data_IF_393183685774
#
_entry.id   IF_393183685774
#
_cell.length_a   1.000
_cell.length_b   1.000
_cell.length_c   1.000
_cell.angle_alpha   90.00
_cell.angle_beta   90.00
_cell.angle_gamma   90.00
#
_symmetry.space_group_name_H-M   'P 1'
#
loop_
_entity.id
_entity.type
_entity.pdbx_description
1 polymer ?
#
# COMPACT_ATOMS: atom_id res chain seq x y z
N UNK A 1 -28.33 -13.78 -2.92
CA UNK A 1 -28.98 -12.55 -2.66
C UNK A 1 -27.49 -12.27 -3.65
N UNK A 2 -27.64 -11.04 -4.52
CA UNK A 2 -26.82 -10.55 -5.13
C UNK A 2 -25.94 -9.43 -4.55
N UNK A 3 -24.63 -9.17 -4.83
CA UNK A 3 -24.06 -7.94 -4.32
C UNK A 3 -23.74 -7.15 -5.43
N UNK A 4 -24.12 -6.15 -5.35
CA UNK A 4 -24.33 -4.78 -5.66
C UNK A 4 -23.37 -4.33 -6.20
N UNK A 5 -22.03 -4.20 -6.84
CA UNK A 5 -21.05 -3.84 -7.42
C UNK A 5 -21.33 -2.24 -7.44
N UNK A 6 -21.56 -0.76 -6.44
CA UNK A 6 -21.69 0.45 -6.74
C UNK A 6 -19.76 0.86 -6.42
N UNK A 7 -19.53 1.29 -7.67
CA UNK A 7 -18.15 1.82 -7.73
C UNK A 7 -18.65 3.59 -7.71
N UNK A 8 -18.33 3.87 -6.65
CA UNK A 8 -18.42 5.66 -6.31
C UNK A 8 -17.70 6.54 -7.05
N UNK A 9 -16.85 6.11 -7.85
CA UNK A 9 -15.77 7.14 -8.59
C UNK A 9 -16.34 7.56 -9.99
N UNK A 10 -17.25 8.89 -9.90
CA UNK A 10 -17.43 9.52 -11.15
C UNK A 10 -16.39 10.03 -11.85
N UNK A 11 -15.39 9.58 -12.39
CA UNK A 11 -14.22 10.20 -12.90
C UNK A 11 -14.50 10.52 -14.01
N UNK A 12 -14.76 12.57 -14.04
CA UNK A 12 -15.15 12.67 -15.17
C UNK A 12 -14.03 12.48 -16.47
N UNK A 13 -14.49 11.45 -17.59
CA UNK A 13 -13.66 10.86 -18.85
C UNK A 13 -13.08 12.04 -19.58
N UNK A 14 -11.80 12.38 -19.29
CA UNK A 14 -11.12 13.30 -19.91
C UNK A 14 -11.16 12.97 -21.35
N UNK A 15 -11.73 13.73 -22.17
CA UNK A 15 -11.52 13.37 -23.51
C UNK A 15 -10.07 13.70 -24.55
N UNK A 16 -9.98 11.89 -24.49
CA UNK A 16 -8.48 11.97 -25.15
C UNK A 16 -8.40 12.59 -26.76
N UNK A 17 -7.34 13.99 -26.47
CA UNK A 17 -7.10 13.97 -27.61
C UNK A 17 -6.01 12.77 -28.39
N UNK A 18 -6.72 12.08 -29.43
CA UNK A 18 -5.82 11.16 -29.86
C UNK A 18 -5.00 11.60 -31.38
N UNK A 19 -3.93 11.65 -30.25
CA UNK A 19 -2.74 11.53 -31.71
C UNK A 19 -2.82 9.65 -31.69
N UNK A 20 -2.60 9.85 -33.25
CA UNK A 20 -2.54 8.04 -33.62
C UNK A 20 -1.23 7.77 -32.89
N UNK A 21 -0.77 6.65 -31.40
CA UNK A 21 0.01 6.06 -31.19
C UNK A 21 0.44 5.46 -32.61
N UNK A 22 1.81 5.65 -33.23
CA UNK A 22 1.81 5.20 -34.18
C UNK A 22 2.51 3.08 -33.85
N UNK A 23 1.60 2.63 -34.50
CA UNK A 23 1.43 1.17 -33.92
C UNK A 23 3.01 0.51 -34.12
N UNK A 24 3.55 0.80 -33.73
CA UNK A 24 4.97 -0.37 -34.13
C UNK A 24 4.61 -1.88 -33.37
N UNK A 25 5.02 -2.34 -34.37
CA UNK A 25 4.88 -4.11 -33.11
C UNK A 25 6.14 -4.30 -31.94
N UNK A 26 5.41 -4.36 -31.17
CA UNK A 26 6.12 -4.93 -29.74
C UNK A 26 6.92 -6.18 -29.93
N UNK A 27 8.27 -5.61 -30.06
CA UNK A 27 8.97 -7.08 -30.08
C UNK A 27 9.02 -7.73 -28.17
N UNK A 28 9.22 -8.81 -28.75
CA UNK A 28 8.92 -10.09 -27.53
C UNK A 28 10.36 -11.31 -27.54
N UNK A 29 10.98 -11.00 -27.97
CA UNK A 29 12.23 -11.87 -28.10
C UNK A 29 13.04 -12.05 -27.20
N UNK A 30 12.79 -11.18 -25.78
CA UNK A 30 13.42 -11.18 -24.21
C UNK A 30 12.22 -11.64 -23.24
N UNK A 31 11.00 -11.86 -23.83
CA UNK A 31 9.94 -11.88 -22.91
C UNK A 31 9.02 -13.26 -23.68
N UNK A 32 9.13 -14.67 -23.30
CA UNK A 32 8.71 -15.10 -23.95
C UNK A 32 7.11 -15.52 -22.95
N UNK A 33 6.21 -16.01 -23.31
CA UNK A 33 4.89 -16.02 -22.96
C UNK A 33 4.90 -17.46 -22.10
N UNK A 34 3.98 -17.40 -20.41
CA UNK A 34 4.47 -17.79 -19.45
C UNK A 34 3.45 -19.46 -20.30
N UNK A 35 4.08 -20.34 -19.89
CA UNK A 35 3.09 -21.37 -19.79
C UNK A 35 2.17 -21.28 -19.30
N UNK A 36 1.01 -22.37 -19.55
CA UNK A 36 -0.69 -22.45 -18.27
C UNK A 36 -0.31 -23.02 -17.06
N UNK A 37 0.97 -23.81 -16.63
CA UNK A 37 1.51 -24.38 -15.25
C UNK A 37 1.82 -23.52 -15.02
N UNK A 38 2.84 -22.98 -15.54
CA UNK A 38 3.57 -21.11 -14.51
C UNK A 38 2.33 -20.48 -14.44
N UNK A 39 1.40 -20.22 -14.89
CA UNK A 39 0.55 -19.37 -15.00
C UNK A 39 -0.69 -19.69 -13.59
N UNK A 40 -0.53 -21.10 -13.72
CA UNK A 40 -1.18 -21.58 -12.68
C UNK A 40 -0.69 -21.41 -11.50
N UNK A 41 0.59 -21.61 -11.45
CA UNK A 41 1.08 -21.66 -10.11
C UNK A 41 1.37 -20.27 -9.39
N UNK A 42 1.08 -18.70 -9.94
CA UNK A 42 1.08 -18.09 -9.84
C UNK A 42 -0.14 -17.56 -8.49
N UNK A 43 0.80 -17.00 -7.46
CA UNK A 43 0.06 -16.57 -6.24
C UNK A 43 0.03 -14.75 -6.33
N UNK A 44 -1.40 -14.51 -6.00
CA UNK A 44 -1.97 -13.25 -5.29
C UNK A 44 -0.88 -12.78 -4.67
N UNK A 45 -0.40 -12.21 -4.21
CA UNK A 45 0.87 -12.15 -2.91
C UNK A 45 0.09 -11.04 -2.33
N UNK A 46 -0.88 -10.36 -2.79
CA UNK A 46 -1.21 -9.19 -1.98
C UNK A 46 -0.29 -7.77 -1.69
N UNK A 47 -0.80 -7.09 -1.33
CA UNK A 47 -0.24 -6.09 -0.40
C UNK A 47 0.61 -6.72 0.65
N UNK A 48 1.69 -7.11 1.66
CA UNK A 48 2.57 -7.81 2.04
C UNK A 48 1.67 -7.15 3.43
N UNK A 49 1.32 -7.37 4.44
CA UNK A 49 0.76 -6.71 5.89
C UNK A 49 1.77 -6.28 6.52
N UNK A 50 2.15 -5.23 6.93
CA UNK A 50 3.47 -4.71 8.04
C UNK A 50 3.03 -4.74 9.29
N UNK A 51 3.03 -6.34 9.55
CA UNK A 51 2.42 -7.07 11.22
C UNK A 51 1.92 -8.29 10.59
N UNK A 52 1.44 -8.82 12.00
CA UNK A 52 0.36 -10.02 12.04
C UNK A 52 -1.23 -9.72 11.37
N UNK A 53 -1.23 -8.36 11.51
CA UNK A 53 -2.56 -7.95 11.30
C UNK A 53 -2.38 -6.52 9.99
N UNK A 54 -3.39 -6.04 9.40
CA UNK A 54 -3.45 -5.09 8.49
C UNK A 54 -3.52 -3.59 9.40
N UNK A 55 -2.57 -2.57 9.26
CA UNK A 55 -2.79 -1.14 10.43
C UNK A 55 -4.16 -0.88 10.47
N UNK A 56 -4.75 -0.89 11.02
CA UNK A 56 -5.98 -0.15 11.34
C UNK A 56 -6.32 1.41 11.33
N UNK A 57 -6.44 2.46 10.51
CA UNK A 57 -6.49 3.55 10.35
C UNK A 57 -7.49 4.19 11.39
N UNK A 58 -7.21 5.18 12.70
CA UNK A 58 -7.74 5.25 13.85
C UNK A 58 -7.34 7.03 14.26
N UNK A 59 -8.13 7.94 14.75
CA UNK A 59 -7.84 9.21 14.66
C UNK A 59 -7.56 9.22 16.27
N UNK A 60 -6.06 9.66 16.78
CA UNK A 60 -5.80 9.73 18.54
C UNK A 60 -5.57 11.30 18.50
N UNK A 61 -5.69 11.64 19.85
CA UNK A 61 -5.08 12.97 20.43
C UNK A 61 -3.91 12.77 20.81
N UNK A 62 -2.72 13.17 21.03
CA UNK A 62 -1.69 13.29 21.57
C UNK A 62 -0.92 14.74 21.82
N UNK A 63 -0.35 14.30 22.87
CA UNK A 63 0.22 15.86 23.53
C UNK A 63 1.21 16.69 22.17
N UNK A 64 1.02 17.97 22.21
CA UNK A 64 1.63 18.46 21.01
C UNK A 64 3.29 17.98 21.42
N UNK A 65 3.54 18.29 22.68
CA UNK A 65 5.38 18.13 23.68
C UNK A 65 5.35 16.38 22.88
N UNK A 66 4.77 15.36 23.01
CA UNK A 66 5.13 14.29 22.67
C UNK A 66 5.38 13.92 21.51
N UNK A 67 3.98 14.93 20.59
CA UNK A 67 4.07 14.57 19.20
C UNK A 67 5.81 15.11 18.74
N UNK A 68 6.07 16.34 19.12
CA UNK A 68 7.12 17.23 18.59
C UNK A 68 8.45 16.22 18.91
N UNK A 69 8.57 15.59 19.98
CA UNK A 69 9.00 14.92 20.42
C UNK A 69 9.67 13.63 19.75
N UNK A 70 8.31 12.79 19.46
CA UNK A 70 8.44 11.48 18.18
C UNK A 70 8.98 11.90 16.98
N UNK A 71 8.78 12.92 16.32
CA UNK A 71 9.11 13.48 15.25
C UNK A 71 10.68 13.88 14.92
N UNK A 72 10.97 14.19 16.22
CA UNK A 72 12.78 14.45 16.43
C UNK A 72 13.12 12.89 16.26
N UNK A 73 12.61 12.43 16.71
CA UNK A 73 13.22 10.91 17.46
C UNK A 73 13.52 9.63 16.34
N UNK A 74 12.24 10.19 15.45
CA UNK A 74 11.74 9.66 14.29
C UNK A 74 12.66 9.91 13.15
N UNK A 75 13.39 11.25 12.99
CA UNK A 75 14.32 11.67 11.96
C UNK A 75 15.51 11.40 12.39
N UNK A 76 15.55 11.07 13.61
CA UNK A 76 17.18 10.88 14.26
C UNK A 76 17.49 9.32 13.67
N UNK A 77 16.55 8.43 13.57
CA UNK A 77 16.12 7.06 13.53
C UNK A 77 15.87 6.94 11.90
N UNK A 78 15.85 7.49 11.41
CA UNK A 78 15.47 7.58 9.66
C UNK A 78 14.38 6.73 9.36
N UNK A 79 12.86 6.93 10.18
CA UNK A 79 12.27 6.20 10.29
C UNK A 79 10.92 6.82 10.12
N UNK A 80 9.50 6.79 9.54
CA UNK A 80 8.30 7.64 10.00
C UNK A 80 7.65 7.14 11.14
N UNK A 81 7.62 8.91 11.76
CA UNK A 81 7.11 9.09 13.05
C UNK A 81 5.79 8.01 13.06
N UNK A 82 5.12 7.88 12.27
CA UNK A 82 3.86 6.79 12.74
C UNK A 82 4.34 5.24 12.51
N UNK A 83 5.57 4.76 12.25
CA UNK A 83 5.79 3.84 12.56
C UNK A 83 6.39 3.37 13.90
N UNK A 84 7.31 4.82 14.24
CA UNK A 84 7.78 4.71 15.73
C UNK A 84 6.78 4.52 17.10
N UNK A 85 5.74 5.84 16.94
CA UNK A 85 4.76 5.32 17.12
C UNK A 85 4.41 3.74 17.48
N UNK A 86 3.63 3.00 16.81
CA UNK A 86 3.25 1.90 16.71
C UNK A 86 4.54 0.73 17.38
N UNK A 87 5.54 0.99 17.26
CA UNK A 87 7.11 0.09 18.11
C UNK A 87 6.56 0.10 19.15
N UNK A 88 6.73 1.68 19.88
CA UNK A 88 6.49 1.98 20.72
C UNK A 88 5.34 1.24 21.74
N UNK A 89 4.14 1.47 21.12
CA UNK A 89 3.14 0.81 21.59
C UNK A 89 2.96 -0.93 21.84
N UNK A 90 3.42 -1.07 20.73
CA UNK A 90 4.12 -2.62 20.74
C UNK A 90 5.10 -3.14 21.46
N UNK A 91 6.12 -2.42 21.82
CA UNK A 91 7.31 -2.50 22.80
C UNK A 91 6.28 -2.86 24.19
N UNK A 92 5.15 -1.54 24.37
CA UNK A 92 4.73 -1.42 26.19
C UNK A 92 3.85 -2.88 26.07
N UNK A 93 2.95 -2.81 24.86
CA UNK A 93 2.45 -4.20 24.79
C UNK A 93 2.92 -5.03 25.61
N UNK A 94 4.02 -5.71 24.87
CA UNK A 94 4.76 -7.22 25.10
C UNK A 94 4.91 -7.36 26.16
N UNK A 95 5.53 -5.73 27.02
CA UNK A 95 5.64 -5.70 28.22
C UNK A 95 4.31 -5.62 29.58
N UNK A 96 3.81 -5.29 28.97
CA UNK A 96 2.12 -5.25 30.24
C UNK A 96 1.51 -6.40 30.09
N UNK A 97 1.64 -7.26 28.62
CA UNK A 97 1.25 -8.69 29.33
C UNK A 97 1.82 -9.81 29.52
#
# INVERSE_FOLDING_TARGET
MKKRLDSSVQGRRITKKRRATKTRKIDYSDIPPLTDEQLASMRRVGRPPLGDEPRQLIAIRLDPKVLRWLRAVAVKRQVPYQSLINDLLASEMKKAG
#
